data_IF_838159777673
#
_entry.id   IF_838159777673
#
_cell.length_a   1.000
_cell.length_b   1.000
_cell.length_c   1.000
_cell.angle_alpha   90.00
_cell.angle_beta   90.00
_cell.angle_gamma   90.00
#
_symmetry.space_group_name_H-M   'P 1'
#
loop_
_entity.id
_entity.type
_entity.pdbx_description
1 polymer ?
#
# COMPACT_ATOMS: atom_id res chain seq x y z
N UNK A 1 -1.17 -4.80 18.88
CA UNK A 1 -1.11 -5.29 17.65
C UNK A 1 -1.15 -4.54 16.13
N UNK A 2 -0.37 -4.12 15.68
CA UNK A 2 -0.42 -2.94 14.22
C UNK A 2 -1.11 -3.92 12.91
N UNK A 3 -2.13 -2.75 12.49
CA UNK A 3 -2.36 -3.48 11.34
C UNK A 3 -2.10 -3.09 10.13
N UNK A 4 -1.89 -4.06 9.16
CA UNK A 4 -2.00 -2.96 7.58
C UNK A 4 -3.24 -3.68 6.70
N UNK A 5 -3.25 -3.29 5.92
CA UNK A 5 -4.57 -3.15 5.08
C UNK A 5 -3.57 -3.40 3.87
N UNK A 6 -3.81 -4.14 2.90
CA UNK A 6 -3.56 -4.46 1.63
C UNK A 6 -4.22 -4.20 -0.01
N UNK A 7 -4.27 -3.44 -0.77
CA UNK A 7 -5.03 -2.99 -1.95
C UNK A 7 -4.39 -3.13 -2.82
N UNK A 8 -4.35 -4.68 -3.19
CA UNK A 8 -3.27 -5.14 -4.31
C UNK A 8 -4.90 -5.24 -5.51
N UNK A 9 -4.28 -5.20 -6.84
CA UNK A 9 -5.07 -6.05 -8.10
C UNK A 9 -5.39 -7.40 -8.09
N UNK A 10 -4.22 -7.97 -7.82
CA UNK A 10 -4.46 -9.77 -8.01
C UNK A 10 -4.39 -10.48 -6.34
N UNK A 11 -5.46 -10.84 -6.14
CA UNK A 11 -5.56 -11.51 -5.00
C UNK A 11 -4.99 -12.87 -4.90
N UNK A 12 -4.31 -13.55 -5.69
CA UNK A 12 -3.18 -14.46 -5.48
C UNK A 12 -1.73 -13.88 -5.00
N UNK A 13 -1.45 -12.38 -5.39
CA UNK A 13 -0.50 -11.28 -5.42
C UNK A 13 -0.67 -11.06 -3.68
N UNK A 14 -1.70 -10.36 -3.51
CA UNK A 14 -2.39 -9.83 -1.97
C UNK A 14 -1.99 -10.95 -1.26
N UNK A 15 -2.50 -12.03 -1.26
CA UNK A 15 -2.35 -13.38 -0.24
C UNK A 15 -0.47 -13.44 -0.24
N UNK A 16 0.05 -13.34 -1.22
CA UNK A 16 1.53 -14.08 -1.49
C UNK A 16 2.44 -13.09 -0.35
N UNK A 17 1.73 -11.32 -0.31
CA UNK A 17 2.01 -10.64 -0.07
C UNK A 17 2.17 -10.33 1.52
N UNK A 18 0.57 -11.06 1.54
CA UNK A 18 -0.10 -11.23 3.26
C UNK A 18 0.78 -12.37 4.04
N UNK A 19 1.00 -13.52 3.21
CA UNK A 19 1.68 -14.66 4.07
C UNK A 19 3.43 -14.28 4.52
N UNK A 20 3.80 -13.47 3.88
CA UNK A 20 5.28 -12.95 3.62
C UNK A 20 5.23 -12.03 4.84
N UNK A 21 4.76 -11.03 4.74
CA UNK A 21 4.99 -10.22 5.96
C UNK A 21 4.53 -11.01 6.85
N UNK A 22 3.74 -11.88 7.13
CA UNK A 22 3.62 -12.60 8.63
C UNK A 22 4.33 -13.27 9.03
N UNK A 23 5.11 -13.66 7.88
CA UNK A 23 6.62 -13.96 8.42
C UNK A 23 8.03 -13.40 8.51
N UNK A 24 7.57 -12.53 8.31
CA UNK A 24 8.46 -11.55 8.62
C UNK A 24 8.55 -10.55 9.76
N UNK A 25 7.83 -10.30 10.43
CA UNK A 25 6.90 -9.12 11.54
C UNK A 25 5.76 -10.11 12.29
N UNK A 26 6.11 -9.76 13.43
CA UNK A 26 5.69 -10.37 14.48
C UNK A 26 4.66 -9.39 14.94
N UNK A 27 3.58 -9.42 15.67
CA UNK A 27 2.45 -8.93 16.38
C UNK A 27 1.43 -8.28 15.31
N UNK A 28 1.58 -8.62 13.75
CA UNK A 28 0.61 -7.48 12.80
C UNK A 28 -0.50 -8.39 12.00
N UNK A 29 -1.29 -7.43 11.88
CA UNK A 29 -2.22 -8.60 11.49
C UNK A 29 -2.35 -8.02 10.01
N UNK A 30 -2.57 -8.37 9.37
CA UNK A 30 -2.50 -8.51 7.56
C UNK A 30 -4.17 -8.21 6.69
N UNK A 31 -4.58 -7.66 6.61
CA UNK A 31 -6.08 -7.41 6.48
C UNK A 31 -5.76 -7.36 4.59
N UNK A 32 -6.91 -8.25 4.17
CA UNK A 32 -7.01 -7.64 2.36
C UNK A 32 -8.21 -7.33 2.14
N UNK A 33 -7.85 -5.90 1.46
CA UNK A 33 -9.35 -5.60 0.99
C UNK A 33 -9.68 -5.90 -0.50
N UNK A 34 -10.66 -6.12 -0.54
CA UNK A 34 -11.34 -7.14 -1.83
C UNK A 34 -11.34 -6.66 -2.83
N UNK A 35 -11.44 -5.01 -2.76
CA UNK A 35 -11.56 -3.85 -4.22
C UNK A 35 -11.60 -2.45 -3.65
N UNK A 36 -10.92 -1.61 -4.70
CA UNK A 36 -10.39 -0.19 -4.46
C UNK A 36 -11.39 0.14 -3.56
N UNK A 37 -13.04 0.43 -3.97
CA UNK A 37 -14.10 1.42 -3.68
C UNK A 37 -14.88 0.92 -2.47
N UNK A 38 -13.67 -0.19 -1.53
CA UNK A 38 -14.26 -0.61 -0.13
C UNK A 38 -12.79 -0.31 1.02
N UNK A 39 -11.81 -0.04 -0.13
CA UNK A 39 -10.56 0.39 0.95
C UNK A 39 -11.07 1.52 2.13
N UNK A 40 -11.33 2.73 1.37
CA UNK A 40 -11.67 3.61 2.65
C UNK A 40 -12.13 3.45 4.10
N UNK A 41 -13.35 2.60 3.43
CA UNK A 41 -14.69 1.96 4.51
C UNK A 41 -13.28 1.07 4.83
N UNK A 42 -12.91 0.39 4.88
CA UNK A 42 -12.04 -0.83 5.45
C UNK A 42 -10.80 -0.26 6.46
N UNK A 43 -10.04 0.96 6.09
CA UNK A 43 -9.63 1.66 6.59
C UNK A 43 -10.26 2.43 8.30
N UNK A 44 -11.32 2.85 7.80
CA UNK A 44 -12.12 3.67 9.42
C UNK A 44 -12.31 2.65 9.90
N UNK A 45 -12.85 1.28 9.42
CA UNK A 45 -13.33 0.12 10.36
C UNK A 45 -12.00 0.11 11.23
N UNK A 46 -10.94 -0.97 10.50
CA UNK A 46 -10.21 -0.94 11.18
C UNK A 46 -8.85 -0.09 12.22
N UNK A 47 -8.84 1.27 11.26
CA UNK A 47 -8.19 2.14 11.79
C UNK A 47 -5.85 1.75 11.42
N UNK A 48 -5.68 1.40 10.46
CA UNK A 48 -4.71 0.47 10.54
C UNK A 48 -3.72 1.45 10.44
N UNK A 49 -2.25 0.96 11.00
CA UNK A 49 -0.84 1.59 11.32
C UNK A 49 -0.33 1.85 10.23
N UNK A 50 -1.15 1.06 8.76
CA UNK A 50 -0.87 1.09 7.36
C UNK A 50 -1.78 0.96 6.23
N UNK A 51 -1.55 1.39 5.38
CA UNK A 51 -2.02 1.10 4.15
C UNK A 51 -1.02 0.72 2.65
N UNK A 52 -1.19 -0.45 2.34
CA UNK A 52 -0.42 -0.78 0.89
C UNK A 52 -1.12 -0.98 -0.23
N UNK A 53 -0.84 -0.17 -1.33
CA UNK A 53 -1.70 0.13 -2.46
C UNK A 53 -1.01 -0.42 -3.19
N UNK A 54 -1.03 -1.45 -4.51
CA UNK A 54 -0.37 -1.31 -5.37
C UNK A 54 -1.20 -0.09 -6.36
N UNK A 55 -0.08 0.56 -7.19
CA UNK A 55 -0.43 1.55 -8.60
C UNK A 55 -0.12 0.47 -9.86
N UNK A 56 -1.11 1.19 -10.49
CA UNK A 56 -0.85 0.25 -12.27
C UNK A 56 -1.23 1.24 -13.03
N UNK A 57 -1.13 1.50 -14.36
CA UNK A 57 -1.72 1.98 -15.32
C UNK A 57 -3.32 1.98 -15.47
N UNK A 58 -4.09 1.03 -15.06
CA UNK A 58 -5.37 0.80 -15.45
C UNK A 58 -6.49 1.32 -14.16
N UNK A 59 -7.60 1.58 -14.56
CA UNK A 59 -8.84 2.10 -13.53
C UNK A 59 -8.61 0.96 -12.88
N UNK A 60 -9.28 0.91 -11.68
CA UNK A 60 -9.38 1.89 -10.66
C UNK A 60 -8.21 2.15 -10.19
N UNK A 61 -6.97 1.69 -10.40
CA UNK A 61 -5.51 1.26 -9.57
C UNK A 61 -4.26 2.74 -9.73
N UNK A 62 -5.10 3.48 -10.98
CA UNK A 62 -3.93 4.36 -10.97
C UNK A 62 -3.61 5.36 -10.35
N UNK A 63 -2.44 6.05 -10.14
CA UNK A 63 -2.41 6.79 -9.14
C UNK A 63 -3.03 8.08 -8.54
N UNK A 64 -3.47 8.41 -9.64
CA UNK A 64 -4.73 9.71 -9.44
C UNK A 64 -5.74 8.94 -8.46
N UNK A 65 -6.01 7.87 -8.92
CA UNK A 65 -7.33 7.44 -8.00
C UNK A 65 -6.85 6.49 -6.45
N UNK A 66 -5.75 5.87 -6.42
CA UNK A 66 -4.81 5.84 -4.94
C UNK A 66 -4.72 7.29 -4.48
N UNK A 67 -4.56 8.51 -4.57
CA UNK A 67 -3.87 9.59 -3.92
C UNK A 67 -5.07 10.25 -3.69
N UNK A 68 -6.61 9.81 -4.78
CA UNK A 68 -8.41 9.98 -3.64
C UNK A 68 -8.06 9.29 -2.96
N UNK A 69 -8.29 8.07 -2.55
CA UNK A 69 -8.27 7.19 -1.62
C UNK A 69 -7.43 7.75 -0.38
N UNK A 70 -5.92 7.63 -0.59
CA UNK A 70 -5.10 8.26 0.38
C UNK A 70 -5.78 10.00 1.46
N UNK A 71 -6.19 10.29 0.09
CA UNK A 71 -6.55 11.83 0.61
C UNK A 71 -7.90 11.41 1.60
N UNK A 72 -8.82 10.29 1.61
CA UNK A 72 -10.05 10.58 2.17
C UNK A 72 -9.47 9.66 3.46
N UNK A 73 -9.37 8.66 3.66
CA UNK A 73 -8.37 8.12 4.38
C UNK A 73 -7.58 8.81 5.35
N UNK A 74 -6.59 9.86 5.01
CA UNK A 74 -5.98 11.04 5.68
C UNK A 74 -6.83 11.91 6.59
N UNK A 75 -8.32 12.34 5.93
CA UNK A 75 -9.11 12.89 6.75
C UNK A 75 -10.19 12.22 7.75
N UNK A 76 -10.15 10.80 7.96
CA UNK A 76 -10.71 9.89 9.07
C UNK A 76 -9.72 9.46 10.07
N UNK A 77 -8.42 9.38 9.90
CA UNK A 77 -7.18 8.96 10.46
C UNK A 77 -6.04 9.49 9.46
N UNK A 78 -5.76 10.51 10.50
CA UNK A 78 -3.97 11.18 9.38
C UNK A 78 -2.75 10.32 10.33
N UNK A 79 -3.11 9.52 10.80
CA UNK A 79 -1.70 8.49 11.42
C UNK A 79 -1.59 7.63 10.30
N UNK A 80 -2.65 6.76 9.35
CA UNK A 80 -2.38 6.35 8.83
C UNK A 80 -1.41 6.21 8.13
N UNK A 81 -0.42 5.57 7.66
CA UNK A 81 0.90 5.75 6.86
C UNK A 81 -0.09 4.94 5.39
N UNK A 82 0.57 5.62 4.34
CA UNK A 82 0.46 5.09 3.17
C UNK A 82 1.35 4.73 2.37
N UNK A 83 1.69 3.61 1.76
CA UNK A 83 2.91 3.08 1.19
C UNK A 83 2.04 2.58 -0.17
N UNK A 84 3.11 2.68 -1.29
CA UNK A 84 2.86 2.20 -2.82
C UNK A 84 3.46 1.27 -3.37
N UNK A 85 2.65 0.62 -4.58
CA UNK A 85 3.47 -0.56 -4.84
C UNK A 85 3.75 -0.73 -5.76
N UNK A 86 4.50 -0.56 -6.53
CA UNK A 86 4.70 -0.36 -8.40
C UNK A 86 5.93 -1.44 -8.90
N UNK A 87 4.99 -1.92 -9.47
CA UNK A 87 6.19 -2.55 -10.80
C UNK A 87 6.83 -1.41 -11.87
N UNK A 88 8.19 -1.45 -11.28
CA UNK A 88 9.01 -0.52 -11.97
C UNK A 88 9.65 -1.04 -13.11
N UNK A 89 9.80 -2.39 -13.93
CA UNK A 89 10.38 -3.00 -14.81
C UNK A 89 9.31 -2.40 -15.63
N UNK A 90 7.52 -2.80 -15.86
CA UNK A 90 6.59 -2.64 -16.48
C UNK A 90 6.18 -1.34 -16.73
N UNK A 91 6.03 -0.35 -15.89
CA UNK A 91 5.82 0.76 -16.48
C UNK A 91 7.05 1.75 -15.35
N UNK A 92 8.04 2.36 -16.51
CA UNK A 92 8.92 3.28 -15.50
C UNK A 92 8.56 4.74 -15.62
N UNK A 93 7.45 5.01 -16.01
CA UNK A 93 6.81 6.25 -15.99
C UNK A 93 6.28 6.22 -15.51
N UNK A 94 5.33 5.45 -14.46
CA UNK A 94 4.78 5.41 -13.52
C UNK A 94 5.57 5.43 -12.25
N UNK A 95 6.56 4.54 -11.84
CA UNK A 95 7.31 4.66 -11.15
C UNK A 95 8.17 5.83 -10.61
N UNK A 96 8.37 6.38 -11.78
CA UNK A 96 8.82 8.14 -11.49
C UNK A 96 8.00 9.25 -11.19
N UNK A 97 6.70 8.70 -11.51
CA UNK A 97 5.36 9.47 -10.98
C UNK A 97 4.86 9.04 -9.37
N UNK A 98 5.23 7.76 -9.39
CA UNK A 98 5.22 7.55 -7.43
C UNK A 98 6.08 8.22 -6.61
N UNK A 99 7.22 8.06 -7.35
CA UNK A 99 8.38 8.76 -6.45
C UNK A 99 8.56 10.08 -6.82
N UNK A 100 7.60 10.96 -7.07
CA UNK A 100 7.39 12.51 -7.12
C UNK A 100 6.08 12.33 -5.95
N UNK A 101 5.42 11.21 -5.74
CA UNK A 101 4.38 11.61 -5.11
C UNK A 101 5.18 11.52 -3.27
N UNK A 102 6.08 10.47 -3.25
CA UNK A 102 6.89 10.47 -2.04
C UNK A 102 7.85 11.45 -1.50
N UNK A 103 7.83 12.31 -2.79
CA UNK A 103 8.68 14.01 -2.97
C UNK A 103 8.17 14.66 -1.95
N UNK A 104 6.82 15.03 -2.91
CA UNK A 104 5.43 15.79 -2.41
C UNK A 104 5.34 15.72 -0.79
N UNK A 105 5.37 14.71 -0.35
CA UNK A 105 4.84 14.71 0.71
C UNK A 105 3.84 13.79 0.79
N UNK A 106 2.82 13.54 -0.40
CA UNK A 106 1.61 12.91 -0.79
C UNK A 106 1.49 10.86 0.02
N UNK A 107 2.64 10.43 0.00
CA UNK A 107 2.35 9.49 0.81
C UNK A 107 3.93 9.05 1.38
N UNK A 108 3.49 7.81 2.32
CA UNK A 108 4.98 7.63 3.42
C UNK A 108 6.13 6.97 3.01
N UNK A 109 5.75 6.11 1.76
CA UNK A 109 6.75 5.46 1.29
C UNK A 109 6.57 4.40 0.12
N UNK A 110 7.22 4.24 -0.51
CA UNK A 110 6.76 3.60 -2.01
C UNK A 110 7.55 2.17 -2.01
N UNK A 111 7.43 1.15 -2.78
CA UNK A 111 7.93 -0.37 -2.80
C UNK A 111 8.09 0.05 -4.34
N UNK A 112 9.24 -0.40 -5.07
CA UNK A 112 8.96 -1.78 -6.28
C UNK A 112 8.87 -3.36 -5.99
N UNK A 113 7.92 -3.88 -6.94
CA UNK A 113 7.77 -5.23 -7.49
C UNK A 113 9.25 -6.34 -6.92
N UNK A 114 10.22 -5.47 -7.48
CA UNK A 114 11.61 -5.94 -7.47
C UNK A 114 12.33 -6.31 -5.81
N UNK A 115 11.75 -5.74 -5.12
CA UNK A 115 12.05 -5.86 -3.48
C UNK A 115 12.17 -6.78 -3.15
N UNK A 116 12.82 -7.31 -2.04
CA UNK A 116 13.68 -8.65 -1.04
C UNK A 116 12.30 -8.41 -0.37
N UNK A 117 11.62 -9.83 0.55
CA UNK A 117 10.81 -10.04 1.30
C UNK A 117 11.74 -9.49 2.65
N UNK A 118 12.55 -9.19 3.10
CA UNK A 118 12.96 -8.49 4.09
C UNK A 118 13.36 -7.45 3.54
N UNK A 119 13.78 -6.95 2.56
CA UNK A 119 13.28 -5.18 2.46
C UNK A 119 12.01 -4.67 2.59
N UNK A 120 10.89 -5.10 1.92
CA UNK A 120 9.36 -4.72 2.22
C UNK A 120 8.55 -5.00 3.37
N UNK A 121 9.60 -6.14 4.49
CA UNK A 121 9.08 -6.12 5.77
C UNK A 121 9.90 -4.77 6.46
N UNK A 122 10.47 -4.76 6.41
CA UNK A 122 11.76 -3.83 7.11
C UNK A 122 11.05 -2.36 6.57
N UNK A 123 10.36 -1.96 5.67
CA UNK A 123 10.10 -0.58 5.31
C UNK A 123 8.51 -0.67 5.90
N UNK A 124 7.87 -1.51 5.76
CA UNK A 124 6.37 -1.49 6.27
C UNK A 124 6.49 -1.30 7.97
N UNK A 125 7.62 -1.94 8.72
CA UNK A 125 8.10 -1.67 10.39
C UNK A 125 8.45 -0.65 10.40
N UNK A 126 9.21 0.46 9.83
CA UNK A 126 10.07 1.30 9.69
C UNK A 126 8.81 2.62 9.54
N UNK A 127 8.14 2.53 9.18
CA UNK A 127 7.07 3.75 8.90
C UNK A 127 6.42 4.54 9.78
#
# INVERSE_FOLDING_TARGET
>A
MKRIILDIQSGLYARTIQRMLLQELDEYHIIISESPDKTVERCRMFRPYALLMEVTGYTPWMLEERLAIREAVARNDPDCKVVMLVDDVADKALAESVKQAKRDGLIDAFLFGSVTEQYMAAVMDSL
#
